data_IF_053116466823
#
_entry.id   IF_053116466823
#
_cell.length_a   1.000
_cell.length_b   1.000
_cell.length_c   1.000
_cell.angle_alpha   90.00
_cell.angle_beta   90.00
_cell.angle_gamma   90.00
#
_symmetry.space_group_name_H-M   'P 1'
#
loop_
_entity.id
_entity.type
_entity.pdbx_description
1 polymer ?
#
# COMPACT_ATOMS: atom_id res chain seq x y z
N UNK A 1 -27.03 5.33 0.76
CA UNK A 1 -26.16 6.82 1.21
C UNK A 1 -25.62 7.21 0.00
N UNK A 2 -25.49 8.80 -0.08
CA UNK A 2 -24.61 9.52 -1.04
C UNK A 2 -22.87 9.18 -1.03
N UNK A 3 -22.47 8.29 -1.56
CA UNK A 3 -20.67 8.42 -1.34
C UNK A 3 -20.23 9.55 -1.46
N UNK A 4 -19.46 10.14 -0.70
CA UNK A 4 -18.57 11.38 -1.13
C UNK A 4 -17.47 11.09 -2.67
N UNK A 5 -18.08 12.39 -3.39
CA UNK A 5 -17.80 12.37 -4.86
C UNK A 5 -15.75 11.99 -4.65
N UNK A 6 -15.50 13.09 -3.95
CA UNK A 6 -13.91 13.19 -3.64
C UNK A 6 -13.43 12.44 -2.01
N UNK A 7 -12.08 12.07 -2.59
CA UNK A 7 -12.08 10.97 -1.22
C UNK A 7 -11.14 11.82 -0.16
N UNK A 8 -10.15 13.26 -0.70
CA UNK A 8 -9.50 14.16 -0.04
C UNK A 8 -10.51 15.16 0.10
N UNK A 9 -10.99 15.15 0.86
CA UNK A 9 -12.52 16.81 0.94
C UNK A 9 -12.85 16.76 2.24
N UNK A 10 -13.74 17.80 2.72
CA UNK A 10 -14.25 18.25 3.94
C UNK A 10 -15.06 16.96 4.76
N UNK A 11 -15.84 16.97 3.18
CA UNK A 11 -17.06 15.52 3.61
C UNK A 11 -16.35 13.82 3.63
N UNK A 12 -15.39 13.58 3.81
CA UNK A 12 -14.30 12.46 3.65
C UNK A 12 -13.16 12.65 4.57
N UNK A 13 -12.22 12.14 3.37
CA UNK A 13 -11.01 12.95 4.26
C UNK A 13 -10.82 14.05 4.71
N UNK A 14 -10.36 14.24 5.84
CA UNK A 14 -10.10 15.94 5.68
C UNK A 14 -8.80 15.93 7.11
N UNK A 15 -8.35 17.58 7.34
CA UNK A 15 -7.51 17.71 8.04
C UNK A 15 -7.70 17.63 9.52
N UNK A 16 -9.07 17.39 10.19
CA UNK A 16 -9.36 16.61 11.66
C UNK A 16 -9.00 14.88 11.04
N UNK A 17 -9.13 14.12 10.43
CA UNK A 17 -8.77 12.99 9.99
C UNK A 17 -7.34 13.16 10.11
N UNK A 18 -6.82 13.79 9.29
CA UNK A 18 -5.15 13.81 8.80
C UNK A 18 -4.56 13.75 10.53
N UNK A 19 -5.27 14.46 11.43
CA UNK A 19 -5.03 14.73 12.69
C UNK A 19 -5.18 13.53 13.59
N UNK A 20 -5.99 12.63 13.31
CA UNK A 20 -6.03 11.48 14.00
C UNK A 20 -4.87 10.35 13.49
N UNK A 21 -4.81 10.56 12.28
CA UNK A 21 -3.64 9.93 11.66
C UNK A 21 -2.31 9.84 11.92
N UNK A 22 -2.09 11.23 12.38
CA UNK A 22 -1.26 11.80 12.80
C UNK A 22 -0.55 11.01 14.66
N UNK A 23 -2.21 11.49 15.30
CA UNK A 23 -1.96 11.13 16.71
C UNK A 23 -2.08 9.35 16.53
N UNK A 24 -2.57 9.00 15.80
CA UNK A 24 -2.10 6.81 16.12
C UNK A 24 -0.90 6.70 15.60
N UNK A 25 -0.42 7.60 14.72
CA UNK A 25 1.47 7.13 14.59
C UNK A 25 2.17 7.50 15.61
N UNK A 26 1.93 8.84 16.42
CA UNK A 26 2.49 9.20 17.52
C UNK A 26 2.30 8.24 18.32
N UNK A 27 1.46 7.45 18.52
CA UNK A 27 1.09 6.77 19.68
C UNK A 27 1.63 5.68 19.15
N UNK A 28 1.07 4.76 17.98
CA UNK A 28 2.45 3.60 17.92
C UNK A 28 3.63 3.69 17.99
N UNK A 29 4.51 4.50 17.73
CA UNK A 29 5.96 5.03 17.75
C UNK A 29 6.42 5.11 18.79
N UNK A 30 5.59 6.13 19.85
CA UNK A 30 5.62 6.22 21.17
C UNK A 30 6.29 4.85 21.96
N UNK A 31 5.00 4.06 21.95
CA UNK A 31 4.67 2.39 22.23
C UNK A 31 6.28 1.12 21.91
N UNK A 32 6.59 1.25 20.76
CA UNK A 32 7.12 0.49 20.11
C UNK A 32 8.38 1.22 19.76
N UNK A 33 8.61 1.77 19.68
CA UNK A 33 10.43 2.19 19.39
C UNK A 33 11.55 1.20 20.33
N UNK A 34 11.34 1.03 21.33
CA UNK A 34 12.08 0.22 22.11
C UNK A 34 12.04 -1.21 21.99
N UNK A 35 11.13 -1.40 20.79
CA UNK A 35 11.31 -2.71 20.31
C UNK A 35 12.12 -3.51 19.20
N UNK A 36 13.28 -4.19 19.18
CA UNK A 36 14.24 -4.80 18.45
C UNK A 36 13.58 -5.51 17.18
N UNK A 37 12.66 -6.03 17.17
CA UNK A 37 11.84 -6.80 16.33
C UNK A 37 11.27 -5.59 15.45
N UNK A 38 11.18 -4.59 15.61
CA UNK A 38 10.01 -3.78 14.88
C UNK A 38 11.22 -3.12 13.84
N UNK A 39 11.26 -3.17 12.68
CA UNK A 39 12.43 -2.88 11.44
C UNK A 39 11.63 -1.48 10.64
N UNK A 40 10.63 -1.33 10.34
CA UNK A 40 10.08 -0.48 9.96
C UNK A 40 8.56 -0.03 10.31
N UNK A 41 8.52 0.54 9.81
CA UNK A 41 6.96 1.61 9.98
C UNK A 41 5.98 2.06 8.84
N UNK A 42 4.79 1.26 9.26
CA UNK A 42 3.95 1.17 7.65
C UNK A 42 2.31 2.18 8.13
N UNK A 43 2.71 3.32 7.58
CA UNK A 43 1.38 4.19 7.85
C UNK A 43 0.76 3.70 7.96
N UNK A 44 0.39 3.21 6.19
CA UNK A 44 -1.32 3.23 6.05
C UNK A 44 -1.45 1.51 5.06
N UNK A 45 -2.59 1.10 5.35
CA UNK A 45 -2.64 0.03 4.01
C UNK A 45 -3.40 0.18 2.61
N UNK A 46 -2.99 0.38 1.49
CA UNK A 46 -4.06 0.59 0.62
C UNK A 46 -4.69 1.46 0.09
N UNK A 47 -4.29 2.62 0.83
CA UNK A 47 -4.89 4.26 0.38
C UNK A 47 -5.32 4.44 -1.52
N UNK A 48 -6.22 4.82 -1.95
CA UNK A 48 -6.41 5.16 -3.10
C UNK A 48 -5.98 6.52 -3.32
N UNK A 49 -4.53 6.38 -4.00
CA UNK A 49 -3.96 7.92 -4.10
C UNK A 49 -3.59 9.02 -5.78
N UNK A 50 -4.76 8.41 -6.05
CA UNK A 50 -4.75 8.61 -7.20
C UNK A 50 -5.80 10.00 -7.28
N UNK A 51 -6.74 9.99 -6.69
CA UNK A 51 -7.63 11.51 -6.42
C UNK A 51 -6.75 12.39 -5.93
N UNK A 52 -6.92 13.44 -6.54
CA UNK A 52 -5.84 14.70 -5.81
C UNK A 52 -6.70 14.82 -4.31
N UNK A 53 -5.23 15.71 -3.89
CA UNK A 53 -5.27 15.79 -2.15
C UNK A 53 -4.44 14.38 -1.66
N UNK A 54 -4.36 13.30 -2.24
CA UNK A 54 -3.71 12.18 -1.71
C UNK A 54 -2.08 13.02 -1.32
N UNK A 55 -1.59 13.08 -1.74
CA UNK A 55 -0.07 13.46 -1.59
C UNK A 55 -0.07 14.36 -0.58
N UNK A 56 -0.83 15.51 -0.87
CA UNK A 56 -1.17 16.41 0.06
C UNK A 56 -1.80 16.01 1.98
N UNK A 57 -2.20 14.83 1.76
CA UNK A 57 -2.80 14.25 2.86
C UNK A 57 -1.23 13.63 3.35
N UNK A 58 -0.91 12.62 2.58
CA UNK A 58 0.31 11.56 3.23
C UNK A 58 1.90 12.45 3.22
N UNK A 59 1.68 13.34 2.44
CA UNK A 59 3.36 13.99 2.73
C UNK A 59 3.96 14.64 4.12
N UNK A 60 3.11 15.57 5.37
CA UNK A 60 2.88 15.66 6.02
C UNK A 60 3.46 14.42 6.67
N UNK A 61 2.72 13.64 7.34
CA UNK A 61 2.33 12.46 8.13
C UNK A 61 4.11 11.69 7.99
N UNK A 62 4.07 11.50 6.27
CA UNK A 62 5.62 11.11 6.14
C UNK A 62 6.84 11.66 6.41
N UNK A 63 6.63 12.69 6.63
CA UNK A 63 8.03 13.61 7.08
C UNK A 63 7.20 13.70 8.73
N UNK A 64 6.55 14.08 9.41
CA UNK A 64 6.46 13.62 10.89
C UNK A 64 6.87 12.44 11.46
N UNK A 65 6.66 11.18 10.75
CA UNK A 65 6.65 9.73 11.24
C UNK A 65 8.72 9.73 11.29
N UNK A 66 9.12 10.44 10.15
CA UNK A 66 10.59 10.20 10.24
C UNK A 66 11.49 11.36 11.19
N UNK A 67 10.53 12.30 11.76
CA UNK A 67 11.08 12.87 13.12
C UNK A 67 10.76 12.29 14.41
N UNK A 68 9.74 11.55 14.25
CA UNK A 68 9.28 11.22 15.46
C UNK A 68 10.24 9.99 15.61
N UNK A 69 10.54 8.63 15.51
CA UNK A 69 11.39 8.11 14.71
C UNK A 69 12.43 7.54 13.52
N UNK A 70 13.76 8.69 13.88
CA UNK A 70 15.07 8.47 12.59
C UNK A 70 15.51 7.31 12.25
N UNK A 71 15.31 6.26 13.06
CA UNK A 71 15.89 5.18 13.11
C UNK A 71 15.70 3.52 12.23
N UNK A 72 14.35 3.93 12.29
CA UNK A 72 14.01 2.81 11.20
C UNK A 72 13.11 3.69 9.76
N UNK A 73 13.38 2.74 8.83
CA UNK A 73 12.33 3.38 7.50
C UNK A 73 11.07 3.21 7.66
N UNK A 74 10.12 4.07 7.04
CA UNK A 74 9.08 4.15 6.60
C UNK A 74 8.41 3.65 5.37
N UNK A 75 7.16 3.51 5.76
CA UNK A 75 7.00 2.14 4.31
C UNK A 75 5.03 3.01 4.20
N UNK A 76 4.49 2.87 2.78
CA UNK A 76 2.85 3.00 3.15
C UNK A 76 2.71 1.64 1.60
N UNK A 77 1.61 0.96 2.67
CA UNK A 77 1.34 -0.62 2.02
C UNK A 77 0.64 0.16 0.19
N UNK A 78 0.83 -0.22 -0.94
CA UNK A 78 0.15 0.07 -1.84
C UNK A 78 -0.57 -0.74 -2.57
N UNK A 79 -1.81 -0.06 -2.98
CA UNK A 79 -2.84 -1.07 -3.67
C UNK A 79 -2.93 -1.48 -4.98
N UNK A 80 -3.11 -2.52 -5.30
CA UNK A 80 -2.89 -2.97 -7.13
C UNK A 80 -3.21 -1.82 -8.02
N UNK A 81 -4.45 -1.16 -8.27
CA UNK A 81 -4.95 -0.32 -8.80
C UNK A 81 -4.39 0.87 -8.89
N UNK A 82 -3.36 0.97 -7.53
CA UNK A 82 -2.62 2.72 -8.10
C UNK A 82 -0.96 1.79 -8.36
N UNK A 83 -0.94 1.65 -9.62
CA UNK A 83 -0.03 0.96 -10.27
C UNK A 83 1.38 1.94 -10.45
N UNK A 84 2.48 1.29 -10.96
CA UNK A 84 3.83 1.99 -10.90
C UNK A 84 3.33 3.46 -12.00
N UNK A 85 2.17 3.98 -12.95
CA UNK A 85 2.27 4.85 -13.76
C UNK A 85 1.65 5.83 -13.22
N UNK A 86 0.19 5.44 -12.09
CA UNK A 86 -0.53 6.04 -11.21
C UNK A 86 -0.23 6.24 -10.08
N UNK A 87 0.17 5.80 -9.12
CA UNK A 87 0.68 5.93 -7.91
C UNK A 87 1.58 7.46 -7.90
N UNK A 88 0.98 8.43 -6.93
CA UNK A 88 1.62 9.57 -6.66
C UNK A 88 2.23 9.77 -5.22
N UNK A 89 2.68 8.60 -4.16
CA UNK A 89 3.41 9.01 -3.06
C UNK A 89 4.45 7.93 -3.20
N UNK A 90 4.11 6.94 -3.51
CA UNK A 90 5.22 6.46 -3.08
C UNK A 90 6.75 6.65 -2.80
N UNK A 91 7.28 7.87 -3.62
CA UNK A 91 8.46 8.48 -3.68
C UNK A 91 8.82 9.17 -1.83
N UNK A 92 7.68 9.61 -1.10
CA UNK A 92 7.98 9.24 0.53
C UNK A 92 8.45 8.59 1.24
N UNK A 93 8.22 7.65 0.41
CA UNK A 93 8.40 6.46 1.28
C UNK A 93 10.37 5.47 1.42
N UNK A 94 10.58 5.28 1.96
CA UNK A 94 11.58 4.37 1.73
C UNK A 94 12.05 2.86 1.63
N UNK A 95 10.68 2.11 1.79
CA UNK A 95 10.66 0.47 0.95
C UNK A 95 9.21 0.87 0.15
N UNK A 96 9.21 0.29 -1.11
CA UNK A 96 8.09 0.10 -1.76
C UNK A 96 7.70 -1.36 -1.60
N UNK A 97 6.20 -1.25 -0.33
CA UNK A 97 5.26 -2.48 0.13
C UNK A 97 3.96 -2.34 -0.98
N UNK A 98 4.24 -3.82 -1.67
CA UNK A 98 2.94 -4.14 -2.94
C UNK A 98 1.84 -4.90 -2.07
N UNK A 99 0.61 -4.69 -2.18
CA UNK A 99 -0.51 -5.85 -2.29
C UNK A 99 -0.58 -5.68 -3.70
N UNK A 100 -0.21 -7.62 -4.51
CA UNK A 100 -0.93 -7.81 -5.47
C UNK A 100 -1.27 -9.07 -5.60
N UNK A 101 -2.51 -9.22 -6.55
CA UNK A 101 -3.68 -10.06 -7.05
C UNK A 101 -3.67 -10.52 -8.30
N UNK A 102 -3.15 -9.98 -9.07
CA UNK A 102 -2.68 -10.93 -10.51
C UNK A 102 -2.90 -11.91 -10.32
N UNK A 103 -3.33 -12.79 -11.24
CA UNK A 103 -4.04 -14.18 -11.33
C UNK A 103 -5.48 -14.31 -10.68
N UNK A 104 -5.99 -13.17 -9.73
CA UNK A 104 -7.17 -13.53 -8.81
C UNK A 104 -8.26 -12.37 -9.09
N UNK A 105 -8.14 -11.15 -8.96
CA UNK A 105 -9.07 -10.11 -9.36
C UNK A 105 -8.88 -10.18 -10.52
N UNK A 106 -7.60 -9.89 -11.25
CA UNK A 106 -7.67 -9.42 -12.42
C UNK A 106 -7.23 -10.88 -13.03
N UNK A 107 -7.04 -11.01 -13.88
CA UNK A 107 -6.79 -11.81 -15.09
C UNK A 107 -7.00 -13.61 -14.51
N UNK A 108 -8.08 -13.37 -13.65
CA UNK A 108 -8.88 -14.59 -12.90
C UNK A 108 -8.77 -15.79 -12.92
N UNK A 109 -7.82 -17.08 -12.92
CA UNK A 109 -7.26 -18.14 -13.62
C UNK A 109 -5.98 -18.32 -14.35
N UNK A 110 -5.81 -17.72 -14.63
CA UNK A 110 -4.81 -16.77 -16.31
C UNK A 110 -3.32 -16.96 -15.51
N UNK A 111 -2.89 -17.77 -15.07
CA UNK A 111 -1.53 -17.60 -14.03
C UNK A 111 -0.32 -17.27 -15.64
N UNK A 112 -0.54 -17.53 -16.84
CA UNK A 112 0.32 -17.13 -17.78
C UNK A 112 0.39 -16.02 -18.09
N UNK A 113 -0.89 -15.26 -18.09
CA UNK A 113 -0.66 -13.65 -18.23
C UNK A 113 -0.96 -12.97 -17.01
N UNK A 114 -1.17 -13.25 -15.82
CA UNK A 114 -0.88 -12.96 -15.03
C UNK A 114 0.76 -12.76 -14.32
N UNK A 115 1.19 -13.58 -14.98
CA UNK A 115 2.99 -14.01 -14.48
C UNK A 115 3.78 -12.75 -15.12
N UNK A 116 3.32 -12.47 -16.47
CA UNK A 116 3.74 -11.46 -17.76
C UNK A 116 3.37 -9.95 -17.16
N UNK A 117 1.64 -9.85 -16.51
CA UNK A 117 1.50 -8.51 -15.88
C UNK A 117 2.36 -8.02 -14.90
N UNK A 118 2.93 -8.97 -13.68
CA UNK A 118 3.36 -9.19 -12.37
C UNK A 118 4.55 -8.78 -12.84
N UNK A 119 5.64 -9.48 -13.44
CA UNK A 119 6.84 -8.93 -13.36
C UNK A 119 6.93 -7.36 -14.47
N UNK A 120 6.42 -7.66 -15.71
CA UNK A 120 5.92 -6.16 -16.08
C UNK A 120 6.34 -4.93 -14.46
N UNK A 121 5.23 -5.22 -14.16
CA UNK A 121 4.87 -4.54 -13.06
C UNK A 121 5.66 -4.23 -12.30
N UNK A 122 6.86 -5.35 -11.59
CA UNK A 122 7.73 -4.90 -10.38
C UNK A 122 8.84 -4.15 -11.51
N UNK A 123 9.41 -4.77 -12.78
CA UNK A 123 10.43 -3.99 -13.35
C UNK A 123 10.01 -2.24 -13.71
N UNK A 124 8.65 -1.97 -14.19
CA UNK A 124 8.22 -0.65 -13.87
C UNK A 124 8.53 0.01 -12.57
N UNK A 125 8.37 -0.54 -11.14
CA UNK A 125 8.37 -0.05 -10.11
C UNK A 125 9.89 -0.06 -9.80
N UNK A 126 10.85 -1.26 -10.06
CA UNK A 126 12.05 -1.08 -10.18
C UNK A 126 12.87 0.38 -10.53
N UNK A 127 12.54 0.47 -12.17
CA UNK A 127 13.23 1.58 -12.79
C UNK A 127 12.39 3.02 -12.26
N UNK A 128 11.26 2.87 -12.05
CA UNK A 128 10.74 4.35 -11.66
C UNK A 128 11.71 5.28 -9.93
N UNK A 129 11.45 3.84 -9.17
CA UNK A 129 11.74 4.78 -7.49
C UNK A 129 13.17 3.83 -7.28
N UNK A 130 13.65 2.93 -8.04
CA UNK A 130 15.27 2.11 -7.24
C UNK A 130 15.39 1.61 -6.15
N UNK A 131 13.52 1.66 -5.29
CA UNK A 131 13.88 1.62 -3.82
C UNK A 131 13.63 -0.07 -3.43
N UNK A 132 14.50 -0.63 -2.19
CA UNK A 132 14.01 -2.17 -1.85
C UNK A 132 12.34 -2.28 -1.99
N UNK A 133 11.69 -3.28 -2.56
CA UNK A 133 10.49 -4.20 -3.07
C UNK A 133 10.16 -5.02 -2.19
N UNK A 134 9.22 -5.00 -1.33
CA UNK A 134 8.44 -6.59 -0.83
C UNK A 134 7.53 -6.27 -1.06
N UNK A 135 6.59 -7.46 -1.48
CA UNK A 135 4.96 -8.00 -1.61
C UNK A 135 5.16 -8.63 -0.38
N UNK A 136 4.11 -7.54 0.32
CA UNK A 136 3.19 -7.48 1.10
C UNK A 136 2.18 -8.32 1.61
N UNK A 137 1.80 -8.39 0.53
CA UNK A 137 0.11 -9.30 -0.07
C UNK A 137 0.24 -10.10 -1.27
N UNK A 138 0.15 -11.19 -1.26
CA UNK A 138 -0.24 -11.77 -2.68
C UNK A 138 -0.69 -13.28 -1.99
N UNK A 139 -2.02 -13.77 -2.51
CA UNK A 139 -2.89 -14.46 -1.94
C UNK A 139 -3.80 -14.77 -3.05
N UNK A 140 -4.93 -16.14 -2.80
CA UNK A 140 -6.13 -16.18 -3.52
C UNK A 140 -6.66 -16.95 -2.23
N UNK A 141 -8.13 -16.77 -2.33
CA UNK A 141 -8.98 -17.30 -1.50
C UNK A 141 -8.98 -19.04 -1.93
N UNK A 142 -8.79 -20.16 -0.60
CA UNK A 142 -9.27 -21.04 -0.87
C UNK A 142 -9.66 -22.28 0.18
N UNK A 143 -10.64 -22.76 -0.68
CA UNK A 143 -11.53 -23.69 0.00
C UNK A 143 -11.19 -25.10 0.67
N UNK A 144 -10.61 -24.75 2.23
CA UNK A 144 -9.83 -25.93 2.42
C UNK A 144 -10.66 -27.48 1.99
N UNK A 145 -10.21 -28.59 1.33
CA UNK A 145 -10.41 -29.80 1.19
C UNK A 145 -11.24 -29.64 0.05
N UNK A 146 -11.24 -28.76 -1.16
CA UNK A 146 -11.48 -28.50 -2.61
C UNK A 146 -10.42 -28.67 -3.22
N UNK A 147 -10.24 -29.66 -4.39
CA UNK A 147 -9.63 -30.25 -4.86
C UNK A 147 -10.05 -30.39 -6.63
N UNK A 148 -9.54 -29.92 -7.52
CA UNK A 148 -9.77 -29.72 -8.87
C UNK A 148 -8.43 -30.28 -9.65
N UNK A 149 -8.76 -30.77 -10.89
CA UNK A 149 -8.19 -31.45 -11.86
C UNK A 149 -8.03 -30.30 -13.21
N UNK A 150 -9.03 -29.22 -12.95
CA UNK A 150 -9.17 -27.95 -14.04
C UNK A 150 -8.32 -26.86 -13.41
N UNK A 151 -8.07 -25.74 -14.43
CA UNK A 151 -7.60 -24.70 -14.17
C UNK A 151 -8.76 -23.81 -14.03
N UNK A 152 -9.44 -23.93 -13.42
CA UNK A 152 -10.38 -22.85 -12.37
C UNK A 152 -10.27 -22.65 -11.17
N UNK A 153 -10.67 -21.52 -10.65
CA UNK A 153 -10.75 -20.38 -9.45
C UNK A 153 -11.44 -21.01 -8.53
N UNK A 154 -12.21 -22.32 -8.60
CA UNK A 154 -12.89 -22.81 -7.38
C UNK A 154 -13.67 -23.79 -8.52
#
# INVERSE_FOLDING_TARGET
GNKPKELYSEEAVNGETQQAHLQAIKELIARDKNHPSVVMWSIANEPDTRPQGAREYFAPLAEATRKLDPTRPITCVNVMFCDAHTDTISDLFDVLCLNRYYGWYVQSGDLETAEKVLEKELLAWQEKLHQPIIITEYGVDTLAGLHSMYTDMW
#
